data_IF_508795487457
#
_entry.id   IF_508795487457
#
_cell.length_a   1.000
_cell.length_b   1.000
_cell.length_c   1.000
_cell.angle_alpha   90.00
_cell.angle_beta   90.00
_cell.angle_gamma   90.00
#
_symmetry.space_group_name_H-M   'P 1'
#
loop_
_entity.id
_entity.type
_entity.pdbx_description
1 polymer ?
#
# COMPACT_ATOMS: atom_id res chain seq x y z
N UNK A 1 -17.02 17.98 -5.46
CA UNK A 1 -17.51 16.73 -4.21
C UNK A 1 -15.60 16.43 -4.17
N UNK A 2 -14.90 16.41 -3.33
CA UNK A 2 -13.65 16.27 -2.79
C UNK A 2 -13.68 14.35 -2.40
N UNK A 3 -12.91 14.12 -3.53
CA UNK A 3 -12.73 12.22 -3.28
C UNK A 3 -11.81 12.36 -2.10
N UNK A 4 -12.17 12.33 -0.97
CA UNK A 4 -11.02 12.04 0.12
C UNK A 4 -10.29 10.53 -0.13
N UNK A 5 -9.05 10.77 -0.27
CA UNK A 5 -7.98 9.48 -0.47
C UNK A 5 -8.17 8.60 0.86
N UNK A 6 -8.13 9.22 2.10
CA UNK A 6 -8.05 8.41 3.62
C UNK A 6 -9.11 9.08 4.50
N UNK A 7 -9.66 8.15 5.06
CA UNK A 7 -10.79 8.10 6.20
C UNK A 7 -10.24 7.95 7.66
N UNK A 8 -10.76 7.99 8.63
CA UNK A 8 -10.24 7.79 9.90
C UNK A 8 -10.66 6.61 9.98
N UNK A 9 -11.53 5.79 9.17
CA UNK A 9 -11.75 4.13 9.29
C UNK A 9 -10.90 3.51 8.67
N UNK A 10 -9.88 4.46 8.10
CA UNK A 10 -8.61 3.48 7.85
C UNK A 10 -7.65 3.41 8.64
N UNK A 11 -7.42 3.93 9.39
CA UNK A 11 -6.59 4.04 10.52
C UNK A 11 -6.14 2.68 11.32
N UNK A 12 -4.65 2.29 11.17
CA UNK A 12 -4.90 1.24 12.22
C UNK A 12 -4.22 1.11 13.44
N UNK A 13 -4.13 2.33 13.86
CA UNK A 13 -3.74 2.75 15.35
C UNK A 13 -2.20 2.67 15.43
N UNK A 14 -1.35 2.17 14.13
CA UNK A 14 -0.09 2.11 14.39
C UNK A 14 0.69 3.62 13.14
N UNK A 15 0.97 4.75 13.94
CA UNK A 15 1.18 5.80 13.49
C UNK A 15 2.08 5.28 12.42
N UNK A 16 3.40 5.01 12.18
CA UNK A 16 4.04 4.70 11.25
C UNK A 16 3.56 3.96 10.07
N UNK A 17 1.84 3.20 10.18
CA UNK A 17 1.40 2.65 8.94
C UNK A 17 0.47 3.32 8.37
N UNK A 18 0.01 4.47 8.78
CA UNK A 18 -1.29 4.95 9.21
C UNK A 18 -0.68 6.25 8.20
N UNK A 19 0.64 6.76 8.87
CA UNK A 19 1.02 8.41 8.15
C UNK A 19 1.90 7.56 6.63
N UNK A 20 2.59 6.16 6.37
CA UNK A 20 2.68 5.47 4.91
C UNK A 20 1.71 5.61 4.06
N UNK A 21 0.65 4.75 4.64
CA UNK A 21 -1.09 4.75 3.79
C UNK A 21 -1.50 6.24 3.64
N UNK A 22 -1.83 6.82 4.06
CA UNK A 22 -2.27 8.18 3.69
C UNK A 22 -1.53 8.36 2.59
N UNK A 23 0.00 9.06 2.95
CA UNK A 23 0.94 9.59 1.72
C UNK A 23 0.27 8.64 0.46
N UNK A 24 0.50 7.93 0.82
CA UNK A 24 0.17 6.73 -0.80
C UNK A 24 -1.09 6.77 -0.88
N UNK A 25 -2.24 6.99 -0.29
CA UNK A 25 -3.49 7.06 -0.77
C UNK A 25 -3.96 8.41 -1.54
N UNK A 26 -2.80 9.41 -1.29
CA UNK A 26 -2.68 11.11 -1.80
C UNK A 26 -2.20 11.33 -2.71
N UNK A 27 -0.93 10.12 -3.02
CA UNK A 27 -0.08 10.05 -4.25
C UNK A 27 -0.72 9.07 -5.39
N UNK A 28 -1.83 8.72 -5.32
CA UNK A 28 -2.59 7.85 -6.35
C UNK A 28 -3.78 8.87 -6.59
N UNK A 29 -4.34 9.45 -5.87
CA UNK A 29 -5.58 11.20 -6.28
C UNK A 29 -4.42 11.74 -7.43
N UNK A 30 -3.60 12.16 -6.85
CA UNK A 30 -2.94 13.10 -7.40
C UNK A 30 -2.28 12.35 -8.80
N UNK A 31 -2.00 10.98 -8.58
CA UNK A 31 -1.47 10.81 -10.11
C UNK A 31 -3.24 9.93 -11.02
N UNK A 32 -4.34 10.62 -10.77
CA UNK A 32 -5.25 10.48 -11.14
C UNK A 32 -5.90 11.24 -12.02
N UNK A 33 -5.37 12.32 -10.79
CA UNK A 33 -6.34 14.11 -11.43
C UNK A 33 -5.04 14.68 -12.27
N UNK A 34 -3.54 14.05 -12.44
CA UNK A 34 -2.91 14.87 -12.90
C UNK A 34 -2.80 14.80 -14.28
N UNK A 35 -1.39 15.37 -14.70
CA UNK A 35 -1.93 15.17 -16.40
C UNK A 35 -1.37 14.25 -17.07
N UNK A 36 -1.25 13.46 -17.97
CA UNK A 36 -0.52 12.59 -18.58
C UNK A 36 1.20 12.75 -18.81
N UNK A 37 1.62 13.74 -18.87
CA UNK A 37 2.98 13.76 -19.20
C UNK A 37 3.45 13.67 -17.77
N UNK A 38 3.01 13.54 -16.59
CA UNK A 38 3.70 13.58 -15.21
C UNK A 38 3.76 12.00 -14.47
N UNK A 39 2.99 11.15 -15.36
CA UNK A 39 1.79 10.16 -15.17
C UNK A 39 3.10 8.83 -14.71
N UNK A 40 3.97 8.69 -16.01
CA UNK A 40 5.30 7.98 -15.73
C UNK A 40 5.86 8.02 -14.77
N UNK A 41 6.67 9.33 -14.36
CA UNK A 41 7.71 10.11 -13.05
C UNK A 41 6.64 9.59 -11.85
N UNK A 42 5.83 9.90 -11.92
CA UNK A 42 4.26 9.88 -10.97
C UNK A 42 4.46 8.57 -10.42
N UNK A 43 4.09 7.11 -11.29
CA UNK A 43 3.86 5.72 -11.09
C UNK A 43 5.35 5.29 -11.02
N UNK A 44 6.59 5.78 -11.41
CA UNK A 44 7.65 5.05 -10.85
C UNK A 44 8.06 5.41 -9.53
N UNK A 45 7.82 6.78 -8.69
CA UNK A 45 7.74 6.80 -7.52
C UNK A 45 6.62 6.64 -6.21
N UNK A 46 5.21 6.17 -7.02
CA UNK A 46 4.41 5.27 -6.22
C UNK A 46 5.09 3.91 -5.66
N UNK A 47 5.19 3.36 -7.14
CA UNK A 47 5.86 2.28 -7.10
C UNK A 47 7.27 1.78 -5.85
N UNK A 48 8.28 2.79 -5.89
CA UNK A 48 9.00 2.95 -5.28
C UNK A 48 8.45 2.78 -3.56
N UNK A 49 7.52 3.74 -3.66
CA UNK A 49 7.06 3.69 -2.05
C UNK A 49 6.21 2.77 -1.57
N UNK A 50 5.50 1.90 -2.50
CA UNK A 50 4.70 0.60 -2.23
C UNK A 50 6.18 -0.11 -1.70
N UNK A 51 6.81 -0.56 -2.37
CA UNK A 51 8.09 -1.50 -2.03
C UNK A 51 9.06 -0.93 -0.75
N UNK A 52 8.95 0.07 -0.57
CA UNK A 52 9.41 0.92 0.54
C UNK A 52 9.04 -0.03 1.72
N UNK A 53 7.11 0.13 1.54
CA UNK A 53 6.48 0.43 2.52
C UNK A 53 5.93 -1.64 2.77
N UNK A 54 6.42 -1.82 1.93
CA UNK A 54 5.90 -3.81 2.12
C UNK A 54 6.95 -4.09 2.34
N UNK A 55 8.36 -3.91 2.28
CA UNK A 55 9.37 -4.27 3.01
C UNK A 55 9.69 -3.89 4.44
N UNK A 56 8.57 -3.14 4.68
CA UNK A 56 8.77 -2.92 6.40
C UNK A 56 7.73 -3.42 6.91
N UNK A 57 6.54 -3.35 6.13
CA UNK A 57 5.37 -4.56 6.97
C UNK A 57 6.08 -6.06 7.18
N UNK A 58 6.48 -6.84 6.04
CA UNK A 58 7.65 -7.80 5.64
C UNK A 58 8.52 -8.22 6.95
N UNK A 59 9.17 -7.16 6.85
CA UNK A 59 10.49 -7.01 8.20
C UNK A 59 9.45 -7.74 9.58
N UNK A 60 8.86 -6.27 9.80
CA UNK A 60 7.81 -6.50 11.08
C UNK A 60 7.29 -8.12 11.09
N UNK A 61 6.67 -8.66 10.13
CA UNK A 61 5.91 -9.79 10.10
C UNK A 61 7.05 -10.98 10.33
N UNK A 62 8.07 -10.99 9.97
CA UNK A 62 9.15 -11.96 10.23
C UNK A 62 10.60 -11.66 11.97
N UNK A 63 9.89 -10.54 12.47
CA UNK A 63 9.95 -10.43 13.78
C UNK A 63 8.97 -10.97 14.65
N UNK A 64 7.74 -11.16 13.83
CA UNK A 64 6.80 -11.52 15.32
C UNK A 64 6.52 -13.22 14.57
N UNK A 65 7.20 -13.87 13.82
CA UNK A 65 6.81 -15.16 13.12
C UNK A 65 5.30 -15.12 12.97
N UNK A 66 4.99 -14.09 12.12
CA UNK A 66 3.58 -13.82 11.61
C UNK A 66 2.72 -15.26 10.65
N UNK A 67 2.08 -15.84 11.37
CA UNK A 67 1.76 -17.12 10.75
C UNK A 67 0.92 -16.87 8.98
N UNK A 68 0.24 -15.87 8.84
CA UNK A 68 0.14 -15.35 7.50
C UNK A 68 0.60 -14.85 6.54
N UNK A 69 2.02 -14.68 6.50
CA UNK A 69 3.35 -13.94 5.95
C UNK A 69 3.65 -14.67 4.70
N UNK A 70 2.99 -15.34 4.18
CA UNK A 70 3.24 -15.89 2.83
C UNK A 70 1.85 -15.35 2.16
N UNK A 71 1.07 -15.46 2.56
CA UNK A 71 -0.42 -14.74 1.75
C UNK A 71 0.00 -13.46 1.76
N UNK A 72 0.52 -12.80 2.66
CA UNK A 72 0.52 -10.90 2.67
C UNK A 72 1.37 -11.27 1.86
N UNK A 73 2.86 -11.53 1.92
CA UNK A 73 3.79 -11.31 1.44
C UNK A 73 3.78 -11.71 -0.37
N UNK A 74 2.45 -12.57 -0.93
CA UNK A 74 2.01 -12.51 -1.87
C UNK A 74 0.75 -11.56 -2.80
N UNK A 75 0.20 -11.41 -1.82
CA UNK A 75 -0.13 -10.11 -2.29
C UNK A 75 0.29 -9.04 -2.63
N UNK A 76 1.48 -8.18 -1.99
CA UNK A 76 2.55 -7.46 -2.03
C UNK A 76 3.22 -7.35 -3.52
N UNK A 77 3.67 -8.71 -4.03
CA UNK A 77 3.99 -9.66 -4.86
C UNK A 77 3.24 -9.45 -6.35
N UNK A 78 2.20 -9.32 -6.02
CA UNK A 78 1.13 -9.40 -7.25
C UNK A 78 0.79 -7.83 -7.68
N UNK A 79 0.63 -6.50 -6.60
CA UNK A 79 0.64 -5.72 -7.46
C UNK A 79 2.08 -5.03 -7.45
N UNK A 80 3.32 -5.35 -6.76
CA UNK A 80 4.52 -4.93 -7.44
C UNK A 80 4.55 -5.50 -9.15
N UNK A 81 4.68 -6.72 -9.14
CA UNK A 81 4.83 -7.30 -10.48
C UNK A 81 3.53 -7.00 -11.40
N UNK A 82 2.58 -6.52 -11.45
CA UNK A 82 2.30 -5.80 -12.12
C UNK A 82 2.57 -4.25 -12.63
N UNK A 83 2.53 -3.48 -11.75
CA UNK A 83 3.33 -2.35 -12.24
C UNK A 83 4.51 -2.21 -12.98
N UNK A 84 5.41 -3.53 -12.07
CA UNK A 84 6.62 -3.32 -13.04
C UNK A 84 6.88 -4.29 -14.53
N UNK A 85 5.26 -4.55 -14.75
CA UNK A 85 4.76 -4.58 -16.51
C UNK A 85 4.97 -4.25 -17.10
N UNK A 86 4.61 -2.47 -16.70
CA UNK A 86 3.91 -1.05 -17.91
C UNK A 86 5.07 -1.12 -18.41
N UNK A 87 4.42 -0.64 -19.93
CA UNK A 87 5.93 -0.56 -20.61
C UNK A 87 5.79 0.75 -20.87
N UNK A 88 7.35 1.45 -20.67
CA UNK A 88 7.44 3.04 -20.96
C UNK A 88 6.80 3.63 -22.00
N UNK A 89 6.08 4.90 -21.32
CA UNK A 89 5.58 5.67 -22.96
C UNK A 89 4.30 4.99 -22.62
N UNK A 90 3.15 3.55 -22.29
CA UNK A 90 2.01 3.19 -22.58
C UNK A 90 0.86 4.14 -21.19
N UNK A 91 0.69 5.57 -21.82
CA UNK A 91 -0.02 6.23 -21.25
C UNK A 91 -1.15 5.21 -20.12
N UNK A 92 -2.12 4.74 -21.00
CA UNK A 92 -3.50 3.97 -21.17
C UNK A 92 -3.12 3.35 -20.07
N UNK A 93 -2.57 2.27 -20.71
CA UNK A 93 -1.91 0.92 -19.33
C UNK A 93 -1.63 1.91 -17.97
N UNK A 94 -0.98 2.57 -18.01
CA UNK A 94 -0.43 3.13 -16.34
C UNK A 94 -1.81 3.99 -16.06
N UNK A 95 -2.59 4.27 -16.66
CA UNK A 95 -3.74 5.15 -15.78
C UNK A 95 -5.03 4.44 -15.64
N UNK A 96 -4.96 3.52 -16.51
CA UNK A 96 -5.57 1.36 -15.81
C UNK A 96 -4.89 1.01 -14.46
N UNK A 97 -4.13 0.83 -14.50
CA UNK A 97 -3.60 0.47 -13.21
C UNK A 97 -3.38 1.24 -12.39
N UNK A 98 -3.34 2.66 -12.66
CA UNK A 98 -3.41 3.85 -11.12
C UNK A 98 -5.14 3.89 -10.44
N UNK A 99 -5.46 3.37 -11.80
CA UNK A 99 -7.43 3.50 -11.29
C UNK A 99 -7.65 2.27 -10.50
N UNK A 100 -6.87 1.34 -10.45
CA UNK A 100 -7.03 0.07 -9.97
C UNK A 100 -6.15 -0.07 -8.71
N UNK A 101 -5.33 0.98 -8.69
CA UNK A 101 -4.32 0.60 -7.06
C UNK A 101 -5.55 0.76 -6.06
N UNK A 102 -6.31 2.11 -6.35
CA UNK A 102 -6.63 2.29 -4.71
C UNK A 102 -7.54 1.38 -4.28
N UNK A 103 -8.50 1.43 -4.99
CA UNK A 103 -9.68 -0.01 -4.68
C UNK A 103 -8.90 -1.25 -4.29
N UNK A 104 -7.59 -1.96 -4.80
CA UNK A 104 -6.92 -2.56 -4.49
C UNK A 104 -6.37 -2.49 -2.74
N UNK A 105 -5.74 -1.30 -2.66
CA UNK A 105 -5.29 -0.60 -1.59
C UNK A 105 -6.49 -0.57 -0.68
N UNK A 106 -7.13 -0.33 -0.66
CA UNK A 106 -8.90 -0.41 0.79
C UNK A 106 -8.86 -1.68 0.73
N UNK A 107 -9.23 -2.18 -0.23
CA UNK A 107 -9.51 -4.31 0.03
C UNK A 107 -8.44 -4.62 1.44
N UNK A 108 -6.87 -4.59 0.94
CA UNK A 108 -6.07 -5.03 0.92
C UNK A 108 -5.67 -4.36 2.51
N UNK A 109 -5.66 -2.89 3.00
CA UNK A 109 -5.98 -2.46 3.86
C UNK A 109 -7.07 -3.12 4.92
N UNK A 110 -8.34 -3.03 4.96
CA UNK A 110 -9.11 -3.54 5.30
C UNK A 110 -9.26 -5.35 6.00
N UNK A 111 -8.42 -5.67 5.27
CA UNK A 111 -8.44 -7.29 5.62
C UNK A 111 -6.91 -7.40 5.78
N UNK A 112 -5.81 -7.86 4.99
CA UNK A 112 -4.35 -8.42 5.50
C UNK A 112 -3.91 -7.03 6.20
N UNK A 113 -3.84 -5.91 6.08
CA UNK A 113 -2.93 -5.08 6.79
C UNK A 113 -3.23 -4.91 7.95
N UNK A 114 -5.09 -4.81 8.42
CA UNK A 114 -6.12 -4.54 9.85
C UNK A 114 -5.43 -5.96 10.78
N UNK A 115 -5.10 -7.23 9.97
CA UNK A 115 -4.88 -8.95 10.49
C UNK A 115 -3.42 -8.40 11.36
N UNK A 116 -2.86 -7.90 10.53
CA UNK A 116 -0.91 -8.01 10.96
C UNK A 116 -1.14 -6.89 11.64
N UNK A 117 -2.15 -5.64 12.19
CA UNK A 117 -1.60 -4.47 12.71
C UNK A 117 -1.86 -5.04 14.09
N UNK A 118 -3.28 -5.70 14.42
CA UNK A 118 -3.52 -6.46 15.50
C UNK A 118 -2.39 -7.50 15.96
N UNK A 119 -2.38 -8.68 14.97
CA UNK A 119 -1.15 -9.21 15.36
C UNK A 119 -0.05 -8.39 16.20
N UNK A 120 0.73 -7.20 15.47
CA UNK A 120 1.67 -6.33 16.16
C UNK A 120 1.28 -5.83 17.72
N UNK A 121 -0.05 -5.56 17.75
CA UNK A 121 -0.12 -4.67 19.39
C UNK A 121 -0.36 -6.10 19.58
N UNK A 122 -1.28 -7.38 20.07
CA UNK A 122 -0.47 -8.39 20.45
C UNK A 122 0.22 -8.48 20.79
N UNK A 123 1.51 -8.58 20.26
CA UNK A 123 3.05 -9.02 20.14
C UNK A 123 3.39 -7.96 20.98
N UNK A 124 3.43 -6.62 20.72
CA UNK A 124 3.96 -4.97 22.04
C UNK A 124 3.52 -5.81 23.05
N UNK A 125 1.98 -6.18 23.09
CA UNK A 125 1.26 -6.43 24.61
C UNK A 125 2.08 -7.36 25.60
N UNK A 126 2.23 -8.53 24.53
CA UNK A 126 3.48 -10.05 25.22
C UNK A 126 4.27 -9.55 25.72
N UNK A 127 5.39 -8.38 25.13
CA UNK A 127 6.25 -8.06 25.27
C UNK A 127 6.25 -7.30 26.20
N UNK A 128 5.29 -6.49 26.79
CA UNK A 128 5.05 -5.16 27.84
C UNK A 128 4.87 -6.16 29.19
N UNK A 129 4.38 -6.99 29.54
CA UNK A 129 4.15 -7.96 30.24
C UNK A 129 5.22 -8.25 31.03
#
# INVERSE_FOLDING_TARGET
METKAWSADMALGIPLFDEAHEAMAEQVIQLLEGPDEQLEAGMARLTEALEDDFRLEESLMEAIDYPAICSHREQHARVLAALHRLAPGDVAAARHAAGLILPWFETHLATADTALAIALQMAGRSTAS
#
